data_IF_524412965236
#
_entry.id   IF_524412965236
#
_cell.length_a   1.000
_cell.length_b   1.000
_cell.length_c   1.000
_cell.angle_alpha   90.00
_cell.angle_beta   90.00
_cell.angle_gamma   90.00
#
_symmetry.space_group_name_H-M   'P 1'
#
loop_
_entity.id
_entity.type
_entity.pdbx_description
1 polymer ?
#
# COMPACT_ATOMS: atom_id res chain seq x y z
N UNK A 1 -21.43 88.94 66.11
CA UNK A 1 -19.99 88.30 65.63
C UNK A 1 -20.04 86.80 66.00
N UNK A 2 -20.42 86.17 64.63
CA UNK A 2 -20.50 84.46 64.82
C UNK A 2 -19.40 84.18 63.96
N UNK A 3 -18.54 83.44 64.45
CA UNK A 3 -17.98 82.69 64.08
C UNK A 3 -18.20 81.18 63.39
N UNK A 4 -18.52 80.89 62.28
CA UNK A 4 -18.84 79.68 61.72
C UNK A 4 -17.58 79.13 61.33
N UNK A 5 -17.02 78.12 61.62
CA UNK A 5 -15.48 77.04 61.59
C UNK A 5 -16.40 76.12 60.75
N UNK A 6 -15.76 76.09 59.60
CA UNK A 6 -15.58 74.75 58.73
C UNK A 6 -15.50 73.36 58.96
N UNK A 7 -16.41 72.27 58.79
CA UNK A 7 -16.24 70.95 58.78
C UNK A 7 -15.28 70.29 57.49
N UNK A 8 -14.57 69.70 57.95
CA UNK A 8 -13.45 68.86 57.26
C UNK A 8 -14.10 67.71 57.23
N UNK A 9 -15.00 67.11 56.01
CA UNK A 9 -15.22 66.12 55.97
C UNK A 9 -14.03 65.05 55.04
N UNK A 10 -13.76 64.18 56.16
CA UNK A 10 -13.14 63.03 55.45
C UNK A 10 -13.81 61.93 55.06
N UNK A 11 -13.45 61.92 53.48
CA UNK A 11 -13.86 60.99 52.92
C UNK A 11 -12.73 59.58 52.55
N UNK A 12 -13.37 58.87 53.26
CA UNK A 12 -13.01 57.34 53.29
C UNK A 12 -13.09 56.50 51.94
N UNK A 13 -12.28 57.05 50.87
CA UNK A 13 -12.59 56.09 50.06
C UNK A 13 -12.22 54.48 50.42
N UNK A 14 -12.93 53.76 50.71
CA UNK A 14 -13.07 52.29 50.45
C UNK A 14 -12.42 51.63 49.53
N UNK A 15 -11.29 51.31 49.65
CA UNK A 15 -11.19 50.55 48.63
C UNK A 15 -12.05 48.86 48.77
N UNK A 16 -12.88 48.89 47.90
CA UNK A 16 -13.61 47.39 47.70
C UNK A 16 -12.45 46.64 47.37
N UNK A 17 -11.85 45.79 47.90
CA UNK A 17 -10.88 45.12 47.62
C UNK A 17 -12.40 43.88 46.61
N UNK A 18 -12.56 43.70 45.57
CA UNK A 18 -13.18 42.85 44.86
C UNK A 18 -12.42 41.46 44.61
N UNK A 19 -12.90 40.81 46.16
CA UNK A 19 -12.30 39.36 46.10
C UNK A 19 -13.58 38.26 44.57
N UNK A 20 -12.41 38.61 43.66
CA UNK A 20 -12.75 37.62 42.35
C UNK A 20 -12.93 36.35 43.35
N UNK A 21 -14.32 35.69 43.52
CA UNK A 21 -14.29 34.22 44.24
C UNK A 21 -13.75 33.50 42.06
N UNK A 22 -12.79 32.86 42.70
CA UNK A 22 -12.32 32.37 41.44
C UNK A 22 -13.20 31.04 41.17
N UNK A 23 -14.13 30.86 40.11
CA UNK A 23 -15.08 30.00 39.75
C UNK A 23 -13.82 28.40 39.88
N UNK A 24 -14.05 27.86 40.84
CA UNK A 24 -13.46 26.74 41.24
C UNK A 24 -13.30 25.41 39.65
N UNK A 25 -13.79 26.14 38.99
CA UNK A 25 -14.11 25.37 37.49
C UNK A 25 -13.22 25.96 36.41
N UNK A 26 -12.36 27.03 36.81
CA UNK A 26 -11.39 27.90 35.61
C UNK A 26 -10.55 28.40 36.16
N UNK A 27 -9.24 27.52 35.67
CA UNK A 27 -7.89 28.30 35.51
C UNK A 27 -7.43 29.04 34.83
N UNK A 28 -6.68 30.31 34.79
CA UNK A 28 -6.07 30.84 34.26
C UNK A 28 -4.57 30.69 33.90
N UNK A 29 -3.73 30.06 33.11
CA UNK A 29 -2.28 29.44 32.91
C UNK A 29 -1.51 29.86 31.67
N UNK A 30 -0.18 29.65 31.95
CA UNK A 30 0.74 30.20 30.77
C UNK A 30 1.27 28.64 30.48
N UNK A 31 0.92 28.87 28.46
CA UNK A 31 1.80 27.56 27.64
C UNK A 31 3.30 27.33 27.88
N UNK A 32 3.93 26.13 28.65
CA UNK A 32 5.17 25.91 28.11
C UNK A 32 5.90 25.10 27.31
N UNK A 33 5.11 24.37 26.21
CA UNK A 33 4.91 23.53 25.47
C UNK A 33 4.32 22.63 24.96
N UNK A 34 3.70 22.35 23.74
CA UNK A 34 3.25 21.43 23.36
C UNK A 34 3.52 19.68 23.22
N UNK A 35 3.25 18.33 23.69
CA UNK A 35 3.62 17.15 23.89
C UNK A 35 3.47 16.71 22.75
N UNK A 36 1.91 16.60 22.27
CA UNK A 36 1.26 16.05 21.26
C UNK A 36 0.34 16.69 20.55
N UNK A 37 -0.75 15.97 20.12
CA UNK A 37 -2.08 17.05 19.45
C UNK A 37 -3.01 17.28 20.48
N UNK A 38 -2.99 16.17 21.66
CA UNK A 38 -3.84 17.13 23.02
C UNK A 38 -3.56 16.74 24.12
N UNK A 39 -1.89 16.93 24.36
CA UNK A 39 -1.28 17.28 25.06
C UNK A 39 -0.49 17.90 25.65
N UNK A 40 -0.79 19.13 26.68
CA UNK A 40 0.27 20.10 27.09
C UNK A 40 1.11 20.22 28.00
N UNK A 41 2.07 20.95 28.40
CA UNK A 41 2.41 21.24 29.69
C UNK A 41 2.24 23.03 30.10
N UNK A 42 1.49 23.24 31.07
CA UNK A 42 1.19 24.81 31.02
C UNK A 42 1.94 24.87 32.69
N UNK A 43 2.08 25.94 32.61
CA UNK A 43 2.71 26.33 34.30
C UNK A 43 1.08 26.97 35.13
N UNK A 44 1.05 26.37 36.25
CA UNK A 44 -0.20 26.87 37.37
C UNK A 44 0.47 27.16 37.93
N UNK A 45 0.29 28.27 38.88
CA UNK A 45 0.94 28.86 40.05
C UNK A 45 2.36 28.35 40.47
N UNK A 46 3.06 28.22 39.20
CA UNK A 46 4.55 28.16 39.15
C UNK A 46 5.21 27.04 39.39
N UNK A 47 3.76 25.84 39.12
CA UNK A 47 4.11 24.53 38.70
C UNK A 47 3.99 23.76 37.62
N UNK A 48 4.49 23.16 36.93
CA UNK A 48 4.80 22.93 35.79
C UNK A 48 3.70 21.56 35.86
N UNK A 49 2.49 21.88 34.92
CA UNK A 49 1.40 20.45 35.12
C UNK A 49 0.99 20.34 33.50
N UNK A 50 1.30 18.67 33.72
CA UNK A 50 0.21 18.05 32.10
C UNK A 50 -0.46 18.32 31.69
N UNK A 51 -1.49 18.71 30.87
CA UNK A 51 -3.07 18.81 30.77
C UNK A 51 -3.12 18.50 29.53
N UNK A 52 -3.86 16.73 29.55
CA UNK A 52 -4.80 16.29 28.52
C UNK A 52 -5.64 17.12 28.64
N UNK A 53 -6.12 17.47 26.99
CA UNK A 53 -6.98 18.11 26.43
C UNK A 53 -8.17 17.36 26.56
N UNK A 54 -9.52 17.51 26.77
CA UNK A 54 -11.02 16.50 27.22
C UNK A 54 -11.11 16.86 25.50
N UNK A 55 -12.31 15.46 25.47
CA UNK A 55 -13.36 15.29 24.54
C UNK A 55 -12.79 15.20 23.14
N UNK A 56 -11.52 15.20 22.74
CA UNK A 56 -10.51 15.21 21.37
C UNK A 56 -9.74 13.56 22.02
N UNK A 57 -9.26 12.69 21.36
CA UNK A 57 -7.92 11.85 20.82
C UNK A 57 -7.64 12.48 19.51
N UNK A 58 -6.41 12.06 19.80
CA UNK A 58 -5.23 12.60 18.64
C UNK A 58 -4.28 11.37 17.82
N UNK A 59 -4.19 11.25 16.82
CA UNK A 59 -2.65 10.42 16.54
C UNK A 59 -1.43 10.16 17.63
N UNK A 60 -1.14 9.25 18.33
CA UNK A 60 -0.07 9.47 19.33
C UNK A 60 1.43 9.55 18.33
N UNK A 61 2.72 10.27 19.00
CA UNK A 61 3.76 10.44 18.76
C UNK A 61 4.34 9.18 19.28
N UNK A 62 4.74 8.44 18.56
CA UNK A 62 5.91 7.55 18.85
C UNK A 62 6.77 7.70 19.94
N UNK A 63 6.77 6.90 21.05
CA UNK A 63 8.34 6.29 21.85
C UNK A 63 8.84 6.24 21.83
N UNK A 64 10.37 6.17 22.57
CA UNK A 64 11.71 5.15 22.59
C UNK A 64 11.84 5.00 21.31
N UNK A 65 11.84 5.43 19.79
CA UNK A 65 12.07 5.19 19.01
C UNK A 65 11.35 4.50 18.34
N UNK A 66 10.02 4.36 18.15
CA UNK A 66 8.92 3.73 18.10
C UNK A 66 8.31 4.74 17.03
N UNK A 67 7.60 4.03 15.83
CA UNK A 67 7.14 4.77 14.86
C UNK A 67 5.67 5.89 15.50
N UNK A 68 5.24 7.08 14.89
CA UNK A 68 4.00 8.02 15.25
C UNK A 68 3.04 7.07 14.37
N UNK A 69 1.78 7.31 14.98
CA UNK A 69 0.80 7.15 13.71
C UNK A 69 0.28 8.17 12.67
N UNK A 70 -0.05 8.05 11.70
CA UNK A 70 -0.21 8.63 10.59
C UNK A 70 -0.83 9.91 11.48
N UNK A 71 -0.29 11.30 10.51
CA UNK A 71 -1.01 12.33 11.04
C UNK A 71 -0.62 12.88 12.74
N UNK A 72 0.41 12.32 13.72
CA UNK A 72 0.73 12.93 14.85
C UNK A 72 1.24 13.62 14.34
N UNK A 73 2.69 14.20 13.89
CA UNK A 73 3.40 15.73 14.02
C UNK A 73 2.33 16.78 12.92
N UNK A 74 1.90 16.63 12.23
CA UNK A 74 0.87 17.24 11.80
C UNK A 74 -0.13 17.81 13.43
N UNK A 75 -0.77 17.01 14.13
CA UNK A 75 -1.69 17.56 15.09
C UNK A 75 -0.65 17.98 16.15
N UNK A 76 0.15 17.46 16.57
CA UNK A 76 1.23 18.36 17.03
C UNK A 76 1.77 19.70 16.36
N UNK A 77 2.04 20.12 15.23
CA UNK A 77 2.18 20.76 14.69
C UNK A 77 1.36 22.16 14.84
N UNK A 78 0.06 21.67 14.10
CA UNK A 78 -1.25 22.16 14.34
C UNK A 78 -1.29 23.00 15.68
N UNK A 79 -1.15 22.24 17.20
CA UNK A 79 -1.35 22.68 17.97
C UNK A 79 -0.14 23.92 18.91
N UNK A 80 1.26 23.30 18.46
CA UNK A 80 2.26 24.40 18.65
C UNK A 80 2.17 25.66 17.71
N UNK A 81 1.56 25.40 16.42
CA UNK A 81 0.73 26.73 15.98
C UNK A 81 -0.29 27.69 16.67
N UNK A 82 -0.92 26.77 17.05
CA UNK A 82 -2.15 27.38 17.89
C UNK A 82 -1.73 28.01 19.86
N UNK A 83 -1.11 27.52 20.02
CA UNK A 83 -0.62 27.44 21.25
C UNK A 83 1.23 27.62 21.47
N UNK A 84 1.67 28.78 21.35
CA UNK A 84 3.02 29.12 20.69
C UNK A 84 3.57 28.83 22.75
N UNK A 85 4.51 28.91 23.27
CA UNK A 85 5.59 28.89 24.35
C UNK A 85 5.04 30.36 24.60
N UNK A 86 4.62 30.70 26.04
CA UNK A 86 3.95 31.91 26.81
C UNK A 86 2.92 32.11 26.31
N UNK A 87 1.64 31.45 25.44
CA UNK A 87 0.66 31.63 25.03
C UNK A 87 -0.40 31.53 26.59
N UNK A 88 -1.27 32.33 27.15
CA UNK A 88 -1.79 33.03 28.13
C UNK A 88 -3.47 31.86 27.13
N UNK A 89 -3.66 30.75 28.14
CA UNK A 89 -4.83 29.89 28.09
C UNK A 89 -6.03 30.13 29.32
N UNK A 90 -7.22 29.77 29.05
CA UNK A 90 -8.53 29.47 30.39
C UNK A 90 -8.50 28.13 30.18
N UNK A 91 -8.32 27.27 31.51
CA UNK A 91 -8.56 25.96 31.57
C UNK A 91 -10.05 25.95 32.05
N UNK A 92 -10.87 24.93 31.60
CA UNK A 92 -12.38 24.67 32.44
C UNK A 92 -12.40 23.53 32.73
N UNK A 93 -12.57 22.98 33.50
CA UNK A 93 -12.96 21.59 33.79
C UNK A 93 -14.04 21.07 33.81
N UNK A 94 -14.48 19.50 34.14
CA UNK A 94 -15.69 19.11 33.70
C UNK A 94 -15.65 18.20 35.27
N UNK A 95 -16.11 16.92 35.66
CA UNK A 95 -16.34 16.31 36.95
C UNK A 95 -15.21 15.52 37.25
N UNK A 96 -14.29 14.77 36.72
CA UNK A 96 -13.24 14.53 36.61
C UNK A 96 -11.88 14.92 36.29
N UNK A 97 -10.75 15.70 37.26
CA UNK A 97 -10.14 16.58 37.22
C UNK A 97 -8.71 15.83 36.80
N UNK A 98 -8.11 14.74 37.36
CA UNK A 98 -7.34 13.94 36.75
C UNK A 98 -7.30 12.81 36.52
N UNK A 99 -6.78 12.16 35.30
CA UNK A 99 -6.83 10.89 34.83
C UNK A 99 -5.80 9.98 35.33
N UNK A 100 -6.04 8.45 34.95
CA UNK A 100 -5.30 7.37 35.73
C UNK A 100 -3.43 7.75 35.78
N UNK A 101 -3.06 8.14 34.95
CA UNK A 101 -1.33 8.85 35.00
C UNK A 101 -1.06 10.14 35.97
N UNK A 102 -2.25 10.94 36.20
CA UNK A 102 -1.67 12.15 36.87
C UNK A 102 -2.05 13.40 35.77
N UNK A 103 -2.24 13.01 34.54
CA UNK A 103 -2.81 14.45 33.92
C UNK A 103 -3.41 15.24 34.30
N UNK A 104 -3.73 16.66 34.55
CA UNK A 104 -5.06 17.06 34.37
C UNK A 104 -5.93 17.26 33.07
N UNK A 105 -7.00 17.13 33.12
CA UNK A 105 -8.06 16.79 32.16
C UNK A 105 -8.86 18.00 31.97
N UNK A 106 -9.03 18.74 31.08
CA UNK A 106 -9.42 20.40 30.96
C UNK A 106 -9.83 20.33 29.05
N UNK A 107 -10.85 21.32 28.97
CA UNK A 107 -11.07 21.90 27.77
C UNK A 107 -10.14 23.03 27.88
N UNK A 108 -9.49 23.59 26.86
CA UNK A 108 -8.51 24.99 26.47
C UNK A 108 -9.31 25.94 25.51
N UNK A 109 -8.97 26.88 25.95
CA UNK A 109 -9.89 28.14 25.87
C UNK A 109 -8.67 29.28 25.34
N UNK A 110 -8.59 29.74 24.18
CA UNK A 110 -7.45 30.85 23.70
C UNK A 110 -8.75 31.97 23.51
N UNK A 111 -8.96 32.95 24.16
CA UNK A 111 -10.15 33.87 24.43
C UNK A 111 -11.00 32.77 24.76
N UNK A 112 -11.71 33.34 23.34
CA UNK A 112 -13.08 32.74 23.03
C UNK A 112 -13.27 31.86 22.33
N UNK A 113 -12.22 30.93 21.91
CA UNK A 113 -11.84 30.15 20.88
C UNK A 113 -11.60 28.87 21.64
N UNK A 114 -12.32 27.76 21.43
CA UNK A 114 -12.57 26.58 21.87
C UNK A 114 -11.49 25.53 21.35
N UNK A 115 -9.59 25.63 22.10
CA UNK A 115 -8.77 25.16 21.28
C UNK A 115 -8.92 23.85 20.42
N UNK A 116 -9.60 22.77 22.02
CA UNK A 116 -10.39 21.48 21.41
C UNK A 116 -10.66 20.90 20.13
N UNK A 117 -12.03 21.91 20.18
CA UNK A 117 -12.88 21.82 19.04
C UNK A 117 -11.99 22.35 17.35
N UNK A 118 -11.07 23.45 17.77
CA UNK A 118 -10.42 23.48 16.50
C UNK A 118 -9.89 22.60 16.09
N UNK A 119 -8.89 21.52 17.00
CA UNK A 119 -8.20 20.40 16.29
C UNK A 119 -9.46 19.63 15.51
N UNK A 120 -10.42 19.55 16.07
CA UNK A 120 -11.51 18.72 15.41
C UNK A 120 -11.47 19.19 14.15
N UNK A 121 -12.00 20.13 13.87
CA UNK A 121 -12.29 21.01 12.87
C UNK A 121 -11.61 21.03 11.59
N UNK A 122 -10.25 20.80 11.92
CA UNK A 122 -9.01 21.01 11.10
C UNK A 122 -8.67 19.05 10.66
N UNK A 123 -9.30 18.20 11.10
CA UNK A 123 -9.38 17.06 11.01
C UNK A 123 -8.03 16.28 11.44
N UNK A 124 -7.60 17.05 12.79
CA UNK A 124 -7.24 15.86 13.31
C UNK A 124 -7.20 15.55 14.64
N UNK A 125 -8.40 15.45 14.82
CA UNK A 125 -8.73 14.81 15.88
C UNK A 125 -9.99 13.98 15.91
N UNK A 126 -10.46 12.71 16.91
CA UNK A 126 -11.52 12.24 16.93
C UNK A 126 -12.29 12.84 18.40
N UNK A 127 -13.52 12.94 18.16
CA UNK A 127 -14.55 13.18 18.94
C UNK A 127 -14.70 12.12 20.37
N UNK A 128 -14.36 11.75 21.26
CA UNK A 128 -14.49 11.27 22.70
C UNK A 128 -14.74 11.29 23.54
N UNK A 129 -15.34 10.58 24.33
CA UNK A 129 -15.42 10.42 25.83
C UNK A 129 -14.78 9.47 26.39
N UNK A 130 -14.09 9.96 27.60
CA UNK A 130 -13.56 9.09 28.61
C UNK A 130 -13.94 9.43 30.42
N UNK A 131 -14.16 8.38 30.06
CA UNK A 131 -14.74 8.34 32.16
C UNK A 131 -16.39 9.30 31.79
N UNK A 132 -16.36 10.11 33.38
CA UNK A 132 -17.40 11.07 32.80
C UNK A 132 -17.24 11.86 32.68
N UNK A 133 -16.14 12.74 31.56
CA UNK A 133 -16.20 13.82 31.05
C UNK A 133 -16.66 13.78 29.82
N UNK A 134 -17.87 14.91 29.41
CA UNK A 134 -18.66 14.97 28.51
C UNK A 134 -19.10 16.31 28.27
N UNK A 135 -19.15 17.08 29.24
CA UNK A 135 -18.91 18.51 29.04
C UNK A 135 -18.90 19.21 27.41
N UNK A 136 -17.24 18.63 26.85
CA UNK A 136 -17.46 19.96 25.75
C UNK A 136 -17.49 18.46 24.54
N UNK A 137 -17.85 17.73 24.85
CA UNK A 137 -18.15 16.62 24.00
C UNK A 137 -19.13 16.77 22.70
N UNK A 138 -20.47 17.30 22.87
CA UNK A 138 -21.13 17.66 21.66
C UNK A 138 -20.48 18.90 20.75
N UNK A 139 -19.47 19.60 21.71
CA UNK A 139 -18.79 20.87 20.57
C UNK A 139 -17.97 20.25 19.77
N UNK A 140 -17.07 19.19 20.40
CA UNK A 140 -15.89 18.45 19.42
C UNK A 140 -17.03 17.57 18.30
N UNK A 141 -17.80 16.99 18.32
CA UNK A 141 -18.50 16.30 17.89
C UNK A 141 -19.05 17.10 16.46
N UNK A 142 -19.53 18.15 16.96
CA UNK A 142 -20.24 18.99 15.80
C UNK A 142 -18.82 19.65 14.75
N UNK A 143 -17.91 20.02 15.77
CA UNK A 143 -16.51 20.17 14.70
C UNK A 143 -15.90 18.90 14.21
N UNK A 144 -15.55 18.16 14.19
CA UNK A 144 -15.46 17.04 13.80
C UNK A 144 -16.43 16.43 12.41
N UNK A 145 -17.21 17.37 12.18
CA UNK A 145 -18.01 16.85 10.93
C UNK A 145 -17.78 16.80 9.83
N UNK A 146 -17.36 18.25 9.10
CA UNK A 146 -17.04 18.63 8.35
C UNK A 146 -15.68 17.85 8.06
N UNK A 147 -14.68 17.78 8.04
CA UNK A 147 -13.72 16.93 7.86
C UNK A 147 -14.01 15.82 7.24
N UNK A 148 -15.00 14.63 8.71
CA UNK A 148 -15.07 13.48 8.68
C UNK A 148 -15.77 13.10 7.16
N UNK A 149 -17.36 13.54 7.09
CA UNK A 149 -17.83 13.93 5.99
C UNK A 149 -16.88 14.28 4.44
N UNK A 150 -16.24 14.69 4.33
CA UNK A 150 -15.01 15.30 3.35
C UNK A 150 -14.06 14.04 3.42
N UNK A 151 -13.71 13.62 4.44
CA UNK A 151 -13.16 12.26 4.11
C UNK A 151 -11.64 13.04 4.42
N UNK A 152 -11.31 13.72 5.17
CA UNK A 152 -10.17 15.04 5.41
C UNK A 152 -9.38 14.20 6.48
N UNK A 153 -8.05 14.65 6.53
CA UNK A 153 -7.09 14.75 7.89
C UNK A 153 -7.25 12.96 8.14
N UNK A 154 -7.78 12.91 9.24
CA UNK A 154 -7.84 11.75 10.00
C UNK A 154 -8.64 10.47 9.52
N UNK A 155 -9.72 10.98 9.01
CA UNK A 155 -11.16 10.74 8.39
C UNK A 155 -10.50 9.56 6.53
N UNK A 156 -9.71 10.49 6.03
CA UNK A 156 -8.46 10.45 4.63
C UNK A 156 -7.88 9.58 4.51
N UNK A 157 -7.39 8.92 6.12
CA UNK A 157 -5.96 8.07 5.83
C UNK A 157 -6.33 6.87 5.19
N UNK A 158 -5.36 6.05 5.29
CA UNK A 158 -5.56 4.98 4.16
C UNK A 158 -5.50 3.70 5.28
N UNK A 159 -6.18 2.76 4.93
CA UNK A 159 -6.10 1.39 5.38
C UNK A 159 -4.96 0.94 6.31
N UNK A 160 -3.53 1.18 5.70
CA UNK A 160 -2.50 0.70 6.80
C UNK A 160 -2.11 1.94 8.06
N UNK A 161 -2.86 3.14 7.80
CA UNK A 161 -3.31 4.10 8.93
C UNK A 161 -3.94 3.78 10.01
N UNK A 162 -4.88 3.23 9.69
CA UNK A 162 -6.17 2.79 10.51
C UNK A 162 -5.93 1.90 11.60
N UNK A 163 -5.02 0.92 11.00
CA UNK A 163 -4.27 -0.72 11.74
C UNK A 163 -3.07 -0.69 11.85
N UNK A 164 -2.68 0.58 11.60
CA UNK A 164 -0.73 0.56 11.70
C UNK A 164 -0.17 0.24 13.38
N UNK A 165 -0.39 0.32 14.36
CA UNK A 165 -0.38 0.31 15.91
C UNK A 165 -0.54 -1.17 15.95
N UNK A 166 -1.50 -1.96 15.09
CA UNK A 166 -1.38 -3.67 15.60
C UNK A 166 -0.73 -4.41 14.27
N UNK A 167 0.03 -4.70 14.92
CA UNK A 167 1.58 -5.18 13.92
C UNK A 167 0.55 -6.87 12.91
N UNK A 168 0.27 -7.66 13.47
CA UNK A 168 -0.83 -9.01 12.88
C UNK A 168 -1.52 -8.14 11.61
N UNK A 169 -2.21 -7.11 11.89
CA UNK A 169 -3.62 -6.53 10.98
C UNK A 169 -2.72 -5.82 10.03
N UNK A 170 -1.78 -5.12 10.80
CA UNK A 170 -0.84 -4.65 9.25
C UNK A 170 -0.21 -5.16 8.64
N UNK A 171 0.47 -6.35 8.89
CA UNK A 171 1.18 -7.31 7.88
C UNK A 171 0.12 -8.51 7.22
N UNK A 172 -0.97 -8.55 7.61
CA UNK A 172 -2.00 -9.37 7.18
C UNK A 172 -2.71 -8.44 5.90
N UNK A 173 -2.59 -7.11 6.13
CA UNK A 173 -2.90 -5.97 5.22
C UNK A 173 -1.54 -5.79 3.81
N UNK A 174 -0.53 -6.34 4.25
CA UNK A 174 0.16 -6.00 3.40
C UNK A 174 0.58 -7.53 3.08
N UNK A 175 0.32 -8.51 3.43
CA UNK A 175 0.03 -9.65 2.65
C UNK A 175 -0.84 -9.69 1.51
N UNK A 176 -2.00 -9.40 1.91
CA UNK A 176 -3.54 -9.04 1.04
C UNK A 176 -2.92 -7.92 -0.43
N UNK A 177 -2.17 -7.05 -0.13
CA UNK A 177 -1.98 -6.17 -1.05
C UNK A 177 -1.14 -6.78 -1.95
N UNK A 178 -0.19 -6.90 -1.52
CA UNK A 178 1.44 -8.34 -2.18
C UNK A 178 -0.01 -8.95 -3.13
N UNK A 179 -0.76 -10.16 -2.73
CA UNK A 179 -1.57 -10.55 -3.75
C UNK A 179 -2.76 -10.54 -4.40
N UNK A 180 -2.94 -8.71 -4.25
CA UNK A 180 -3.47 -8.37 -5.44
C UNK A 180 -3.20 -7.75 -6.47
N UNK A 181 -1.43 -7.22 -6.04
CA UNK A 181 -0.82 -6.61 -6.79
C UNK A 181 -0.09 -7.91 -7.78
N UNK A 182 0.43 -9.09 -7.46
CA UNK A 182 0.52 -9.85 -8.19
C UNK A 182 -0.64 -10.80 -8.73
N UNK A 183 -1.49 -10.53 -9.28
CA UNK A 183 -2.33 -10.86 -10.28
C UNK A 183 -2.37 -9.94 -11.13
N UNK A 184 -2.26 -8.78 -10.99
CA UNK A 184 -2.12 -7.58 -11.65
C UNK A 184 -0.88 -7.63 -12.88
N UNK A 185 -0.03 -8.54 -12.08
CA UNK A 185 1.90 -8.53 -13.03
C UNK A 185 1.63 -9.83 -13.54
N UNK A 186 1.04 -10.95 -13.55
CA UNK A 186 0.78 -12.41 -14.54
C UNK A 186 0.45 -11.92 -16.06
N UNK A 187 1.72 -12.91 -16.55
CA UNK A 187 1.77 -12.38 -18.39
C UNK A 187 1.11 -13.48 -18.79
N UNK A 188 0.52 -13.11 -19.89
CA UNK A 188 -0.45 -13.67 -20.74
C UNK A 188 0.00 -15.44 -21.02
N UNK A 189 -0.71 -16.03 -20.92
CA UNK A 189 -0.77 -17.73 -21.16
C UNK A 189 0.48 -18.44 -19.80
N UNK A 190 0.27 -17.58 -18.41
CA UNK A 190 0.74 -18.19 -17.35
C UNK A 190 0.22 -18.97 -17.08
N UNK A 191 -0.48 -20.16 -17.19
CA UNK A 191 -1.88 -20.84 -16.56
C UNK A 191 -1.45 -21.07 -14.86
N UNK A 192 -0.14 -21.68 -14.71
CA UNK A 192 0.47 -21.67 -12.91
C UNK A 192 0.77 -20.75 -12.13
N UNK A 193 0.79 -19.25 -13.10
CA UNK A 193 1.15 -17.93 -12.00
C UNK A 193 -0.72 -17.44 -11.79
N UNK A 194 -1.44 -17.99 -12.74
CA UNK A 194 -2.92 -17.44 -12.20
C UNK A 194 -3.71 -18.58 -10.92
N UNK A 195 -3.02 -19.94 -11.09
CA UNK A 195 -3.12 -20.95 -10.15
C UNK A 195 -3.10 -20.68 -8.97
N UNK A 196 -1.36 -19.80 -8.67
CA UNK A 196 -0.72 -19.36 -7.25
C UNK A 196 -1.49 -18.35 -7.14
N UNK A 197 -2.08 -17.42 -7.93
CA UNK A 197 -2.23 -16.41 -7.66
C UNK A 197 -4.10 -16.65 -6.81
N UNK A 198 -4.83 -17.58 -7.25
CA UNK A 198 -5.95 -17.89 -6.55
C UNK A 198 -5.61 -18.64 -5.27
N UNK A 199 -4.30 -19.44 -4.60
CA UNK A 199 -4.23 -19.94 -3.49
C UNK A 199 -3.51 -18.50 -2.96
N UNK A 200 -2.73 -17.52 -3.29
CA UNK A 200 -2.37 -16.31 -2.22
C UNK A 200 -3.85 -15.21 -1.74
N UNK A 201 -4.32 -15.25 -3.07
CA UNK A 201 -5.54 -14.80 -2.64
C UNK A 201 -6.54 -15.52 -1.73
N UNK A 202 -6.52 -16.48 -1.51
CA UNK A 202 -7.55 -17.25 -0.23
C UNK A 202 -6.78 -17.58 0.53
N UNK A 203 -5.59 -17.44 0.74
CA UNK A 203 -4.72 -17.17 2.20
C UNK A 203 -4.79 -16.31 2.68
N UNK A 204 -4.29 -14.86 1.91
CA UNK A 204 -4.28 -13.14 2.11
C UNK A 204 -6.12 -13.38 2.94
N UNK A 205 -7.00 -13.64 2.46
CA UNK A 205 -8.69 -13.75 2.88
C UNK A 205 -8.67 -14.17 4.28
N UNK A 206 -8.19 -15.72 4.33
CA UNK A 206 -8.44 -16.44 5.66
C UNK A 206 -7.44 -15.47 6.60
N UNK A 207 -6.72 -15.25 6.26
CA UNK A 207 -5.59 -14.37 7.23
C UNK A 207 -6.29 -13.54 7.84
N UNK A 208 -6.67 -12.37 7.17
CA UNK A 208 -7.53 -11.01 7.46
C UNK A 208 -8.57 -11.53 8.19
N UNK A 209 -9.61 -12.61 7.89
CA UNK A 209 -10.57 -12.85 8.22
C UNK A 209 -10.52 -13.77 10.04
N UNK A 210 -9.67 -14.16 10.30
CA UNK A 210 -8.98 -14.90 11.06
C UNK A 210 -8.96 -13.34 12.28
N UNK A 211 -8.06 -12.14 11.96
CA UNK A 211 -7.59 -11.24 12.79
C UNK A 211 -9.37 -10.94 13.11
N UNK A 212 -10.09 -9.96 12.65
CA UNK A 212 -11.17 -9.47 12.80
C UNK A 212 -11.67 -10.27 14.21
N UNK A 213 -11.30 -11.38 14.07
CA UNK A 213 -11.92 -12.32 15.46
C UNK A 213 -10.90 -12.33 16.83
N UNK A 214 -9.52 -11.89 16.13
CA UNK A 214 -8.55 -11.59 17.49
C UNK A 214 -8.60 -10.77 18.12
N UNK A 215 -7.82 -10.43 19.46
CA UNK A 215 -7.50 -9.67 20.17
C UNK A 215 -7.40 -8.27 19.51
N UNK A 216 -7.94 -7.27 19.33
CA UNK A 216 -7.54 -5.95 19.15
C UNK A 216 -6.47 -5.33 19.53
N UNK A 217 -5.62 -5.59 18.72
CA UNK A 217 -3.87 -4.93 19.29
C UNK A 217 -4.06 -3.19 19.01
N UNK A 218 -4.74 -2.76 18.25
CA UNK A 218 -4.49 -1.14 18.07
C UNK A 218 -4.69 -0.11 19.16
N UNK A 219 -4.31 0.87 18.94
CA UNK A 219 -4.08 2.39 19.79
C UNK A 219 -5.44 2.76 20.41
N UNK A 220 -5.83 3.36 21.65
CA UNK A 220 -6.56 3.86 21.49
C UNK A 220 -7.27 4.73 20.55
N UNK A 221 -6.21 5.82 19.97
CA UNK A 221 -6.60 6.52 19.16
C UNK A 221 -7.26 5.70 17.53
N UNK A 222 -6.80 4.85 17.12
CA UNK A 222 -7.06 3.94 16.28
C UNK A 222 -8.67 3.31 16.55
N UNK A 223 -8.93 2.43 17.83
CA UNK A 223 -10.22 2.26 18.09
C UNK A 223 -10.76 3.14 18.03
N UNK A 224 -10.70 4.80 19.01
CA UNK A 224 -12.01 5.62 18.71
C UNK A 224 -12.24 6.32 17.56
N UNK A 225 -11.15 6.77 16.58
CA UNK A 225 -11.38 7.56 15.23
C UNK A 225 -12.01 5.77 14.16
N UNK A 226 -11.54 4.68 14.61
CA UNK A 226 -11.70 3.80 13.34
C UNK A 226 -12.68 2.58 13.85
N UNK A 227 -13.77 2.56 14.81
CA UNK A 227 -13.91 1.44 15.22
C UNK A 227 -14.22 0.09 14.54
N UNK A 228 -14.68 0.48 13.11
CA UNK A 228 -14.94 -0.85 12.18
C UNK A 228 -14.04 -0.98 11.45
N UNK A 229 -12.90 -0.21 10.94
CA UNK A 229 -11.81 -1.19 10.30
C UNK A 229 -11.34 -1.76 10.10
N UNK A 230 -11.32 -2.71 11.01
CA UNK A 230 -10.42 -4.37 11.11
C UNK A 230 -11.71 -5.12 9.74
N UNK A 231 -13.07 -4.89 10.33
CA UNK A 231 -14.08 -5.06 9.82
C UNK A 231 -14.44 -4.87 8.01
N UNK A 232 -14.23 -3.68 7.93
CA UNK A 232 -14.18 -2.93 6.74
C UNK A 232 -13.33 -3.30 6.17
N UNK A 233 -11.87 -3.21 6.21
CA UNK A 233 -10.38 -3.41 5.39
C UNK A 233 -10.41 -4.92 5.10
N UNK A 234 -10.86 -6.48 5.92
CA UNK A 234 -11.13 -7.34 5.54
C UNK A 234 -12.53 -7.36 4.50
N UNK A 235 -13.68 -6.89 4.68
CA UNK A 235 -14.46 -7.15 3.72
C UNK A 235 -14.20 -6.14 2.33
N UNK A 236 -13.51 -5.70 2.36
CA UNK A 236 -12.94 -4.79 0.79
C UNK A 236 -12.03 -5.76 0.15
N UNK A 237 -10.97 -6.18 0.84
CA UNK A 237 -9.87 -6.84 0.73
C UNK A 237 -10.58 -8.59 0.15
N UNK A 238 -11.82 -9.20 0.69
CA UNK A 238 -12.30 -9.71 0.34
C UNK A 238 -13.21 -9.96 -0.83
N UNK A 239 -13.48 -8.63 -1.24
CA UNK A 239 -13.98 -8.35 -2.86
C UNK A 239 -13.05 -8.04 -3.42
N UNK A 240 -11.91 -7.42 -3.33
CA UNK A 240 -10.70 -7.34 -4.34
C UNK A 240 -10.20 -8.76 -4.99
N UNK A 241 -9.55 -9.23 -3.87
CA UNK A 241 -8.93 -10.54 -3.89
C UNK A 241 -9.77 -11.74 -4.38
N UNK A 242 -11.54 -11.86 -3.94
CA UNK A 242 -12.44 -12.45 -4.75
C UNK A 242 -12.44 -12.45 -6.39
N UNK A 243 -12.33 -11.36 -6.36
CA UNK A 243 -12.49 -10.52 -7.70
C UNK A 243 -11.61 -10.95 -8.45
N UNK A 244 -10.42 -10.92 -8.30
CA UNK A 244 -9.15 -11.64 -8.76
C UNK A 244 -9.06 -12.85 -8.87
N UNK A 245 -9.54 -14.22 -8.22
CA UNK A 245 -9.65 -15.01 -8.14
C UNK A 245 -10.83 -15.86 -9.08
N UNK A 246 -12.11 -14.81 -9.77
CA UNK A 246 -12.83 -15.56 -10.22
C UNK A 246 -12.10 -15.24 -11.88
N UNK A 247 -11.56 -13.89 -11.66
CA UNK A 247 -10.74 -13.48 -13.36
C UNK A 247 -9.77 -14.39 -13.79
N UNK A 248 -8.88 -14.94 -12.36
CA UNK A 248 -7.99 -16.14 -12.47
C UNK A 248 -8.45 -17.14 -13.41
N UNK A 249 -9.86 -17.36 -12.61
CA UNK A 249 -10.41 -18.85 -13.32
C UNK A 249 -10.70 -18.73 -14.64
N UNK A 250 -11.27 -17.61 -14.89
CA UNK A 250 -11.92 -17.35 -16.34
C UNK A 250 -10.72 -17.54 -17.07
N UNK A 251 -9.39 -16.71 -17.10
CA UNK A 251 -8.01 -16.85 -17.75
C UNK A 251 -7.62 -18.11 -18.05
N UNK A 252 -7.85 -19.04 -16.78
CA UNK A 252 -6.73 -20.48 -17.05
C UNK A 252 -8.21 -21.37 -18.02
N UNK A 253 -9.61 -20.69 -18.04
CA UNK A 253 -10.56 -21.90 -18.62
C UNK A 253 -10.54 -21.82 -20.40
N UNK A 254 -10.38 -19.82 -20.49
CA UNK A 254 -10.13 -19.91 -21.78
C UNK A 254 -8.58 -20.76 -22.42
N UNK A 255 -7.51 -20.08 -21.43
CA UNK A 255 -6.53 -20.91 -22.01
C UNK A 255 -6.30 -22.13 -22.76
N UNK A 256 -7.00 -22.78 -21.37
CA UNK A 256 -7.35 -24.58 -21.48
C UNK A 256 -8.28 -24.92 -22.76
N UNK A 257 -8.93 -24.12 -23.51
CA UNK A 257 -9.95 -23.61 -24.39
C UNK A 257 -8.28 -23.34 -25.51
N UNK A 258 -7.94 -23.05 -25.68
CA UNK A 258 -6.98 -22.41 -26.70
C UNK A 258 -5.94 -23.52 -27.12
N UNK A 259 -5.59 -24.13 -26.07
CA UNK A 259 -4.60 -25.34 -26.18
C UNK A 259 -5.53 -26.64 -26.61
N UNK A 260 -6.47 -26.91 -25.98
CA UNK A 260 -7.69 -28.23 -26.53
C UNK A 260 -7.74 -27.70 -28.34
N UNK A 261 -8.25 -26.53 -28.27
CA UNK A 261 -8.44 -26.06 -29.90
C UNK A 261 -7.37 -26.36 -31.11
N UNK A 262 -6.22 -25.80 -30.05
CA UNK A 262 -4.99 -25.74 -31.19
C UNK A 262 -4.34 -27.31 -30.88
N UNK A 263 -4.45 -28.24 -29.98
CA UNK A 263 -4.27 -29.01 -30.19
C UNK A 263 -4.88 -30.56 -31.17
N UNK A 264 -6.23 -29.72 -31.09
CA UNK A 264 -7.07 -30.57 -32.55
C UNK A 264 -7.00 -30.31 -33.15
N UNK A 265 -6.54 -29.01 -33.88
CA UNK A 265 -6.08 -28.38 -35.07
C UNK A 265 -4.67 -29.18 -35.44
N UNK A 266 -3.87 -29.40 -34.68
CA UNK A 266 -2.84 -30.22 -35.12
C UNK A 266 -2.47 -31.74 -35.63
N UNK A 267 -3.31 -32.13 -34.43
CA UNK A 267 -3.74 -33.44 -34.92
C UNK A 267 -4.65 -33.76 -36.37
N UNK A 268 -5.53 -32.86 -36.71
CA UNK A 268 -6.23 -32.68 -38.10
C UNK A 268 -5.43 -32.60 -39.41
N UNK A 269 -4.27 -31.74 -39.07
CA UNK A 269 -3.27 -31.40 -40.00
C UNK A 269 -2.31 -32.63 -40.40
N UNK A 270 -2.18 -33.56 -38.99
CA UNK A 270 -1.14 -34.21 -38.93
C UNK A 270 -1.66 -35.94 -39.93
N UNK A 271 -3.22 -35.76 -39.64
CA UNK A 271 -3.90 -36.95 -40.04
C UNK A 271 -3.68 -35.94 -41.91
N UNK A 272 -4.04 -35.33 -41.92
CA UNK A 272 -4.25 -34.64 -43.30
C UNK A 272 -2.54 -34.96 -44.19
N UNK A 273 -1.91 -34.65 -43.24
CA UNK A 273 -0.36 -34.77 -44.05
C UNK A 273 -0.11 -36.20 -44.71
N UNK A 274 -0.59 -37.26 -43.57
CA UNK A 274 -0.58 -38.55 -43.28
C UNK A 274 -1.38 -39.26 -44.66
N UNK A 275 -2.69 -38.79 -45.12
CA UNK A 275 -3.50 -39.05 -46.57
C UNK A 275 -2.54 -38.71 -47.43
N UNK A 276 -2.57 -37.20 -47.57
CA UNK A 276 -1.62 -36.73 -48.72
C UNK A 276 -0.26 -37.42 -49.15
N UNK A 277 0.36 -37.95 -47.96
CA UNK A 277 1.43 -39.04 -48.14
C UNK A 277 1.31 -40.59 -48.38
N UNK A 278 0.08 -40.92 -48.24
CA UNK A 278 -0.49 -42.30 -48.36
C UNK A 278 -0.76 -42.72 -50.22
N UNK A 279 -1.49 -41.40 -50.06
CA UNK A 279 -1.48 -40.92 -51.76
C UNK A 279 -0.84 -41.19 -53.10
N UNK A 280 0.36 -40.66 -52.45
CA UNK A 280 1.58 -40.20 -53.07
C UNK A 280 2.34 -41.40 -53.11
N UNK A 281 2.29 -42.30 -51.86
CA UNK A 281 2.61 -43.73 -51.94
C UNK A 281 1.85 -44.48 -53.36
N UNK A 282 0.55 -44.70 -53.29
CA UNK A 282 -0.45 -44.92 -53.90
C UNK A 282 0.51 -44.63 -55.84
N UNK A 283 0.05 -43.54 -56.37
CA UNK A 283 0.55 -43.27 -56.91
C UNK A 283 1.92 -43.58 -57.89
N UNK A 284 2.37 -43.42 -56.93
CA UNK A 284 3.80 -43.92 -57.44
C UNK A 284 3.87 -45.46 -57.62
N UNK A 285 2.98 -46.02 -56.58
CA UNK A 285 3.05 -47.82 -56.77
C UNK A 285 2.67 -47.83 -58.44
N UNK A 286 1.35 -47.34 -59.11
CA UNK A 286 0.49 -47.17 -60.27
C UNK A 286 1.70 -46.61 -60.78
N UNK A 287 2.72 -45.93 -60.84
CA UNK A 287 3.14 -45.51 -61.50
C UNK A 287 4.07 -46.46 -62.12
N UNK A 288 5.33 -47.31 -61.26
CA UNK A 288 5.67 -48.26 -61.23
C UNK A 288 5.46 -49.21 -62.07
N UNK A 289 3.83 -50.08 -61.48
CA UNK A 289 3.12 -51.11 -62.44
C UNK A 289 3.05 -50.89 -63.96
N UNK A 290 2.70 -49.90 -64.25
CA UNK A 290 2.57 -48.97 -65.04
C UNK A 290 3.69 -48.72 -66.73
N UNK A 291 4.86 -48.97 -65.91
CA UNK A 291 6.40 -48.59 -66.66
C UNK A 291 6.35 -49.96 -67.86
N UNK A 292 6.51 -49.44 -68.69
CA UNK A 292 6.61 -50.34 -69.92
C UNK A 292 8.03 -50.93 -70.01
N UNK A 293 8.39 -52.31 -69.93
CA UNK A 293 9.30 -53.24 -69.46
C UNK A 293 10.46 -52.72 -70.45
N UNK A 294 11.25 -52.19 -70.31
CA UNK A 294 12.28 -51.44 -71.55
C UNK A 294 13.53 -52.88 -71.47
N UNK A 295 13.05 -53.75 -72.71
CA UNK A 295 14.39 -54.83 -73.15
C UNK A 295 15.87 -54.20 -73.22
N UNK A 296 16.44 -54.37 -72.87
CA UNK A 296 17.92 -54.02 -72.53
C UNK A 296 18.57 -54.95 -73.51
N UNK A 297 18.81 -53.93 -75.01
CA UNK A 297 19.62 -54.48 -75.62
C UNK A 297 21.06 -54.54 -75.43
N UNK A 298 21.62 -55.63 -75.53
CA UNK A 298 23.11 -55.40 -75.22
C UNK A 298 23.86 -54.91 -76.42
N UNK A 299 24.14 -53.76 -75.84
CA UNK A 299 25.66 -53.16 -76.99
C UNK A 299 26.73 -53.41 -76.53
N UNK A 300 28.11 -53.52 -77.57
CA UNK A 300 29.19 -54.12 -77.06
C UNK A 300 30.15 -52.97 -76.37
N UNK A 301 30.94 -53.44 -75.44
CA UNK A 301 31.72 -52.84 -74.56
C UNK A 301 32.90 -52.33 -75.18
N UNK A 302 33.04 -51.12 -75.61
CA UNK A 302 33.90 -50.08 -76.13
C UNK A 302 34.92 -49.44 -74.47
N UNK A 303 36.16 -49.77 -74.46
CA UNK A 303 37.11 -49.26 -73.34
C UNK A 303 36.92 -47.95 -73.30
N UNK A 304 36.61 -47.63 -72.31
CA UNK A 304 36.86 -45.63 -71.60
C UNK A 304 37.38 -45.59 -70.69
N UNK A 305 38.54 -45.24 -70.67
CA UNK A 305 39.24 -44.78 -69.40
C UNK A 305 38.83 -43.47 -68.94
N UNK A 306 37.99 -44.11 -67.53
CA UNK A 306 37.81 -43.26 -66.31
C UNK A 306 38.67 -42.19 -66.08
N UNK A 307 38.31 -40.43 -66.13
CA UNK A 307 39.36 -39.72 -65.50
C UNK A 307 38.80 -40.03 -64.09
N UNK A 308 39.93 -39.46 -63.46
CA UNK A 308 39.81 -39.33 -62.09
C UNK A 308 38.79 -37.96 -61.40
N UNK A 309 37.86 -39.61 -60.61
CA UNK A 309 37.05 -38.22 -59.80
C UNK A 309 37.15 -38.01 -58.51
N UNK A 310 37.75 -36.37 -58.75
CA UNK A 310 37.51 -35.35 -57.34
C UNK A 310 36.11 -35.58 -57.07
N UNK A 311 35.97 -35.50 -55.35
CA UNK A 311 35.09 -34.92 -54.82
C UNK A 311 34.83 -34.18 -54.68
N UNK A 312 33.71 -33.79 -55.22
CA UNK A 312 32.86 -31.81 -55.18
C UNK A 312 32.48 -31.91 -53.61
N UNK A 313 32.78 -31.09 -53.22
CA UNK A 313 32.52 -30.33 -51.81
C UNK A 313 31.41 -30.40 -51.91
N UNK A 314 30.75 -30.52 -50.55
CA UNK A 314 29.46 -31.26 -49.71
C UNK A 314 29.04 -29.49 -49.99
N UNK A 315 28.67 -28.45 -50.62
CA UNK A 315 27.56 -27.24 -50.61
C UNK A 315 26.74 -27.32 -49.32
N UNK A 316 27.45 -26.75 -48.13
CA UNK A 316 26.34 -26.77 -47.10
C UNK A 316 25.64 -25.73 -47.08
N UNK A 317 23.79 -26.68 -46.46
CA UNK A 317 22.77 -25.99 -46.83
C UNK A 317 23.08 -24.81 -46.30
N UNK A 318 22.00 -23.66 -46.95
CA UNK A 318 22.13 -22.27 -46.36
C UNK A 318 21.57 -21.71 -45.23
N UNK A 319 22.75 -21.46 -44.56
CA UNK A 319 22.34 -21.08 -42.88
C UNK A 319 21.72 -19.67 -43.01
N UNK A 320 20.69 -20.08 -42.34
CA UNK A 320 19.66 -18.94 -41.87
C UNK A 320 20.34 -17.32 -41.39
N UNK A 321 19.57 -16.34 -42.30
CA UNK A 321 20.29 -15.29 -41.98
C UNK A 321 20.44 -15.00 -40.81
N UNK A 322 21.94 -14.22 -40.13
CA UNK A 322 21.91 -13.85 -38.66
C UNK A 322 20.67 -12.72 -38.12
N UNK A 323 20.34 -13.17 -37.67
CA UNK A 323 19.03 -12.59 -36.34
C UNK A 323 20.07 -10.96 -35.95
N UNK A 324 19.76 -10.13 -36.71
CA UNK A 324 20.65 -8.97 -36.09
C UNK A 324 19.88 -8.42 -34.42
N UNK A 325 20.61 -8.41 -33.78
CA UNK A 325 20.29 -8.49 -32.39
C UNK A 325 20.34 -6.79 -31.96
N UNK A 326 19.29 -6.50 -31.53
CA UNK A 326 18.98 -5.22 -30.85
C UNK A 326 18.86 -4.80 -29.55
N UNK A 327 19.65 -6.10 -28.88
CA UNK A 327 20.13 -5.97 -27.56
C UNK A 327 20.70 -4.42 -27.32
N UNK A 328 20.54 -3.62 -25.84
CA UNK A 328 21.29 -2.54 -26.05
C UNK A 328 21.56 -2.78 -24.24
N UNK A 329 21.21 -3.48 -23.90
CA UNK A 329 21.91 -3.54 -22.27
C UNK A 329 23.36 -4.12 -22.08
N UNK A 330 23.89 -4.46 -20.95
CA UNK A 330 25.25 -5.01 -20.92
C UNK A 330 25.52 -5.96 -21.40
N UNK A 331 26.27 -6.44 -21.82
CA UNK A 331 27.40 -7.49 -22.64
C UNK A 331 28.33 -8.73 -22.20
N UNK A 332 28.18 -9.47 -21.54
CA UNK A 332 29.35 -10.47 -21.28
C UNK A 332 29.53 -11.32 -22.55
N UNK A 333 31.55 -11.41 -22.74
CA UNK A 333 31.34 -12.00 -23.88
C UNK A 333 32.53 -12.63 -23.27
N UNK A 334 32.85 -13.48 -21.91
CA UNK A 334 33.60 -14.58 -21.39
C UNK A 334 33.47 -14.44 -19.93
N UNK A 335 33.98 -15.34 -19.61
CA UNK A 335 33.44 -15.68 -18.09
C UNK A 335 32.33 -16.79 -17.32
N UNK A 336 32.29 -17.37 -16.51
CA UNK A 336 30.96 -18.47 -16.35
C UNK A 336 29.84 -18.57 -17.05
N UNK A 337 29.94 -17.52 -17.88
CA UNK A 337 28.13 -16.87 -18.52
C UNK A 337 27.69 -17.98 -19.83
N UNK A 338 26.86 -18.46 -19.58
CA UNK A 338 26.01 -19.19 -21.30
C UNK A 338 26.25 -17.83 -22.31
N UNK A 339 26.79 -17.76 -23.24
CA UNK A 339 26.55 -17.51 -24.41
C UNK A 339 25.82 -17.68 -25.50
N UNK A 340 24.44 -16.78 -25.16
CA UNK A 340 23.47 -17.54 -25.98
C UNK A 340 22.74 -16.53 -27.44
N UNK A 341 23.47 -15.52 -27.00
CA UNK A 341 23.33 -14.39 -28.34
C UNK A 341 24.96 -14.14 -28.99
N UNK A 342 24.32 -13.25 -30.02
CA UNK A 342 25.22 -13.01 -30.80
C UNK A 342 25.56 -11.08 -31.43
N UNK A 343 26.32 -10.49 -31.09
CA UNK A 343 26.28 -9.35 -31.65
C UNK A 343 26.98 -8.61 -33.00
N UNK A 344 26.62 -8.10 -33.38
CA UNK A 344 26.18 -6.81 -35.06
C UNK A 344 27.86 -7.48 -35.27
N UNK A 345 28.72 -8.05 -34.71
CA UNK A 345 30.23 -7.78 -35.26
C UNK A 345 29.98 -9.86 -35.60
N UNK A 346 29.83 -10.74 -35.27
CA UNK A 346 29.35 -12.05 -34.96
C UNK A 346 29.94 -12.41 -33.78
N UNK A 347 30.14 -11.77 -33.01
CA UNK A 347 30.91 -12.06 -31.43
C UNK A 347 29.71 -12.53 -30.81
N UNK A 348 29.65 -14.23 -30.10
CA UNK A 348 28.82 -14.31 -28.95
C UNK A 348 28.73 -13.75 -27.60
N UNK A 349 28.04 -13.52 -27.16
CA UNK A 349 28.00 -12.88 -25.85
C UNK A 349 26.37 -13.33 -24.95
N UNK A 350 26.43 -12.67 -23.52
CA UNK A 350 25.45 -13.05 -22.92
C UNK A 350 25.12 -11.82 -22.62
N UNK A 351 23.71 -11.88 -22.58
CA UNK A 351 23.10 -10.52 -21.36
C UNK A 351 23.19 -11.09 -20.07
N UNK A 352 23.71 -9.33 -19.65
CA UNK A 352 23.44 -9.61 -17.96
C UNK A 352 23.09 -7.70 -18.07
N UNK A 353 22.80 -7.92 -16.17
CA UNK A 353 22.52 -7.07 -15.73
C UNK A 353 23.93 -5.88 -15.19
N UNK A 354 23.51 -4.68 -15.83
CA UNK A 354 25.18 -3.52 -15.65
C UNK A 354 24.92 -3.48 -14.37
N UNK A 355 24.32 -3.64 -13.35
CA UNK A 355 24.62 -3.15 -11.95
C UNK A 355 24.89 -4.48 -11.32
N UNK A 356 24.11 -5.56 -11.43
CA UNK A 356 24.50 -7.20 -10.35
C UNK A 356 25.11 -7.63 -11.03
N UNK A 357 25.68 -7.39 -12.50
CA UNK A 357 26.67 -8.47 -13.14
C UNK A 357 25.80 -9.98 -13.50
N UNK A 358 24.48 -10.17 -12.92
CA UNK A 358 24.03 -11.41 -13.12
C UNK A 358 23.76 -11.73 -14.56
N UNK A 359 23.26 -12.88 -15.15
CA UNK A 359 22.94 -13.30 -16.63
C UNK A 359 21.63 -13.11 -16.71
N UNK A 360 20.75 -12.28 -17.51
CA UNK A 360 19.29 -12.29 -17.92
C UNK A 360 19.22 -12.55 -19.17
N UNK A 361 18.38 -13.93 -18.97
CA UNK A 361 18.06 -14.79 -20.47
C UNK A 361 18.97 -15.58 -21.26
#
# INVERSE_FOLDING_TARGET
MGWVKPLVGIFAVGAVASIALGDDDEDTVVVNRVIDGDTIDVDIDGENTRVRLLNIDTPEIGHNGGPSECLAEEAKHYLERRLPQGTELRLEYDSERTDKYGRTLAGAFLEDDFVNADIAAEGLAAAVVFGGNDKFYEEVQKAERAPKDAGEGIFGVSDECKVSSDEEMAEALSIAKAAAAAFAGIAAGDIPAYEDSINQSAAAKAGLVALTRSKDGRSTFQKTAYPDAPKEIAANKERELGGNEKQAREKINELEEQEREEEKREKERQEEERRVEEQRQEERGQAEESAPEVEVAEQPTQDYESPAYQPAEQQAAPQPAPVVDTYTGCRAYNGNYALTSVDKKGRPYAKIDCTTKQQIG
#
